data_IF_249425737805
#
_entry.id   IF_249425737805
#
_cell.length_a   1.000
_cell.length_b   1.000
_cell.length_c   1.000
_cell.angle_alpha   90.00
_cell.angle_beta   90.00
_cell.angle_gamma   90.00
#
_symmetry.space_group_name_H-M   'P 1'
#
loop_
_entity.id
_entity.type
_entity.pdbx_description
1 polymer ?
#
# COMPACT_ATOMS: atom_id res chain seq x y z
N UNK A 1 2.40 -7.83 -8.09
CA UNK A 1 1.47 -6.47 -8.14
C UNK A 1 1.75 -5.98 -9.61
N UNK A 2 1.37 -5.53 -10.64
CA UNK A 2 1.98 -5.02 -11.85
C UNK A 2 1.81 -3.32 -11.55
N UNK A 3 2.51 -2.74 -12.21
CA UNK A 3 2.65 -1.63 -12.03
C UNK A 3 1.67 -0.44 -12.43
N UNK A 4 0.51 -1.07 -12.90
CA UNK A 4 -0.89 -0.78 -13.00
C UNK A 4 -1.85 -0.86 -11.33
N UNK A 5 -1.73 -2.08 -10.52
CA UNK A 5 -2.47 -2.15 -9.71
C UNK A 5 -1.64 -1.38 -8.47
N UNK A 6 -0.05 -1.17 -8.51
CA UNK A 6 0.29 -0.03 -7.85
C UNK A 6 -0.04 1.38 -7.92
N UNK A 7 -0.19 1.79 -9.13
CA UNK A 7 -0.81 3.16 -9.52
C UNK A 7 -2.21 3.50 -8.91
N UNK A 8 -2.87 1.95 -8.85
CA UNK A 8 -4.31 2.46 -8.38
C UNK A 8 -4.94 2.19 -7.15
N UNK A 9 -3.66 1.51 -6.30
CA UNK A 9 -3.13 1.25 -4.70
C UNK A 9 -2.69 2.73 -4.23
N UNK A 10 -1.61 3.54 -4.79
CA UNK A 10 -1.24 4.87 -5.00
C UNK A 10 -1.97 5.72 -4.87
N UNK A 11 -3.30 5.79 -5.87
CA UNK A 11 -3.98 6.83 -6.44
C UNK A 11 -5.15 6.92 -5.41
N UNK A 12 -5.66 5.57 -5.20
CA UNK A 12 -6.84 5.71 -3.49
C UNK A 12 -5.47 6.10 -2.60
N UNK A 13 -4.62 6.40 -2.03
CA UNK A 13 -4.22 6.58 -1.14
C UNK A 13 -3.34 7.99 -0.94
N UNK A 14 -3.58 8.52 -1.83
CA UNK A 14 -3.32 9.86 -2.27
C UNK A 14 -4.31 10.84 -2.20
N UNK A 15 -5.53 10.06 -2.47
CA UNK A 15 -7.11 11.14 -2.32
C UNK A 15 -6.98 11.04 -1.02
N UNK A 16 -6.45 10.00 0.00
CA UNK A 16 -6.64 10.01 1.63
C UNK A 16 -6.18 11.17 1.95
N UNK A 17 -4.46 10.90 1.30
CA UNK A 17 -3.24 12.18 1.73
C UNK A 17 -4.24 13.35 1.63
N UNK A 18 -4.74 13.51 0.61
CA UNK A 18 -5.57 14.83 0.58
C UNK A 18 -6.44 15.93 0.80
N UNK A 19 -7.01 14.83 1.35
CA UNK A 19 -8.13 14.92 2.37
C UNK A 19 -7.35 15.60 3.59
N UNK A 20 -6.60 15.01 4.29
CA UNK A 20 -5.88 15.04 5.70
C UNK A 20 -5.27 16.46 5.40
N UNK A 21 -4.89 17.12 4.02
CA UNK A 21 -4.58 18.59 3.99
C UNK A 21 -5.52 19.55 4.32
N UNK A 22 -6.62 18.85 4.53
CA UNK A 22 -8.03 19.68 4.73
C UNK A 22 -7.66 19.94 6.30
N UNK A 23 -7.38 19.15 7.06
CA UNK A 23 -7.34 18.88 8.61
C UNK A 23 -6.67 20.16 9.15
N UNK A 24 -7.10 21.26 10.34
CA UNK A 24 -6.47 22.51 10.88
C UNK A 24 -5.17 21.83 11.55
N UNK A 25 -4.78 20.54 12.10
CA UNK A 25 -4.17 20.16 13.11
C UNK A 25 -3.10 19.21 12.41
N UNK A 26 -1.49 20.11 12.68
CA UNK A 26 -0.43 19.12 12.36
C UNK A 26 -0.60 17.83 13.04
N UNK A 27 -0.81 17.61 14.11
CA UNK A 27 -0.60 16.55 14.61
C UNK A 27 -1.03 15.38 13.99
N UNK A 28 -2.53 15.38 13.90
CA UNK A 28 -3.84 14.67 13.61
C UNK A 28 -3.20 14.52 11.82
N UNK A 29 -2.65 15.73 11.22
CA UNK A 29 -2.52 15.49 9.79
C UNK A 29 -0.53 14.35 9.99
N UNK A 30 -0.17 14.47 10.81
CA UNK A 30 0.95 13.59 11.05
C UNK A 30 0.61 12.14 11.26
N UNK A 31 -0.17 11.84 12.30
CA UNK A 31 -0.68 10.62 12.23
C UNK A 31 -1.71 9.86 11.36
N UNK A 32 -2.74 10.82 10.26
CA UNK A 32 -3.17 10.24 9.84
C UNK A 32 -2.29 9.80 7.92
N UNK A 33 -1.19 10.92 8.04
CA UNK A 33 -0.16 10.74 6.93
C UNK A 33 0.80 8.87 7.35
N UNK A 34 0.87 9.50 7.82
CA UNK A 34 1.28 7.77 8.75
C UNK A 34 0.69 6.64 8.52
N UNK A 35 -0.40 6.74 8.93
CA UNK A 35 -1.06 5.48 9.10
C UNK A 35 -1.90 5.00 7.83
N UNK A 36 -2.03 6.16 6.59
CA UNK A 36 -2.06 5.63 5.29
C UNK A 36 -0.95 4.89 4.55
N UNK A 37 0.50 5.38 4.74
CA UNK A 37 1.42 5.08 4.31
C UNK A 37 1.94 3.72 5.34
N UNK A 38 1.79 3.53 5.92
CA UNK A 38 1.80 1.65 6.52
C UNK A 38 0.54 1.39 6.26
N UNK A 39 -0.59 1.28 5.53
CA UNK A 39 -1.41 0.96 4.95
C UNK A 39 -1.30 0.32 3.43
N UNK A 40 -0.50 1.74 3.08
CA UNK A 40 -0.15 1.55 1.29
C UNK A 40 1.04 0.75 1.74
N UNK A 41 2.17 0.72 2.06
CA UNK A 41 3.44 0.07 2.75
C UNK A 41 2.71 -1.60 2.80
N UNK A 42 2.37 -2.35 3.74
CA UNK A 42 1.27 -3.34 3.76
C UNK A 42 0.70 -3.87 2.90
N UNK A 43 -0.09 -3.27 1.82
CA UNK A 43 -1.08 -3.54 1.28
C UNK A 43 -0.05 -4.08 0.09
N UNK A 44 0.37 -2.71 -0.36
CA UNK A 44 1.99 -3.44 -1.11
C UNK A 44 2.87 -4.83 -1.20
N UNK A 45 2.87 -4.52 0.09
CA UNK A 45 4.30 -5.83 0.93
C UNK A 45 3.08 -7.43 0.48
N UNK A 46 1.56 -7.25 1.22
CA UNK A 46 0.84 -8.18 1.13
C UNK A 46 1.01 -8.62 -0.19
N UNK A 47 0.79 -8.31 -1.29
CA UNK A 47 0.48 -8.28 -3.26
C UNK A 47 1.73 -8.94 -3.21
N UNK A 48 2.58 -8.32 -3.13
CA UNK A 48 4.11 -8.99 -3.42
C UNK A 48 4.60 -10.39 -3.03
N UNK A 49 4.09 -10.29 -1.59
CA UNK A 49 4.51 -11.59 -0.96
C UNK A 49 3.47 -12.70 -0.90
N UNK A 50 2.08 -12.45 -1.22
CA UNK A 50 1.15 -12.76 -1.39
C UNK A 50 1.50 -13.89 -2.83
N UNK A 51 2.41 -13.03 -3.85
CA UNK A 51 2.57 -13.99 -5.41
C UNK A 51 3.63 -14.84 -5.16
N UNK A 52 4.04 -15.50 -3.69
CA UNK A 52 5.26 -16.37 -3.52
C UNK A 52 4.39 -17.71 -3.82
N UNK A 53 2.73 -17.85 -4.31
CA UNK A 53 2.11 -19.05 -4.63
C UNK A 53 2.16 -19.24 -6.53
N UNK A 54 3.77 -19.69 -7.06
CA UNK A 54 3.68 -20.19 -8.05
C UNK A 54 5.12 -20.45 -8.21
N UNK A 55 5.31 -22.25 -7.99
CA UNK A 55 6.53 -22.62 -8.72
C UNK A 55 7.77 -22.55 -8.09
N UNK A 56 7.96 -23.35 -6.67
CA UNK A 56 9.08 -23.71 -6.37
C UNK A 56 9.43 -24.91 -6.01
N UNK A 57 8.32 -25.96 -5.87
CA UNK A 57 8.24 -27.40 -5.72
C UNK A 57 7.95 -28.46 -6.93
N UNK A 58 8.45 -28.38 -7.96
CA UNK A 58 8.86 -29.49 -8.77
C UNK A 58 10.02 -29.91 -7.64
N UNK A 59 9.57 -31.19 -7.07
CA UNK A 59 10.38 -32.14 -6.44
C UNK A 59 10.43 -32.99 -7.97
N UNK A 60 11.43 -32.74 -8.73
CA UNK A 60 11.15 -34.40 -9.33
C UNK A 60 12.07 -35.38 -8.80
N UNK A 61 11.48 -36.35 -8.47
CA UNK A 61 11.85 -37.40 -8.11
C UNK A 61 10.66 -38.61 -8.15
#
# INVERSE_FOLDING_TARGET
MTEEEFIELARAKYLEINRLNELPGLLEYEQGFVDIWMDLGRSVAQKNLGVKSKDRRKKKD
#
